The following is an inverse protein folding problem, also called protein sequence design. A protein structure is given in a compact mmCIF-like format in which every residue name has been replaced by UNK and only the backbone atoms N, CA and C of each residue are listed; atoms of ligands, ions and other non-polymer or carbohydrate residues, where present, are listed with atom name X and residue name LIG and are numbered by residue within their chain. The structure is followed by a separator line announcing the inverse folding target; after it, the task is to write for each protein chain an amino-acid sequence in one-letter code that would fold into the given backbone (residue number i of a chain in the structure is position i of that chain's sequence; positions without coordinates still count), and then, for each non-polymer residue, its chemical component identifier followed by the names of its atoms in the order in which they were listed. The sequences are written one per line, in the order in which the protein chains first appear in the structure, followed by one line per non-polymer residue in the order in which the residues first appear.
data_IF_786900641455
#
_entry.id   IF_786900641455
#
_cell.length_a   1.000
_cell.length_b   1.000
_cell.length_c   1.000
_cell.angle_alpha   90.00
_cell.angle_beta   90.00
_cell.angle_gamma   90.00
#
_symmetry.space_group_name_H-M   'P 1'
#
loop_
_entity.id
_entity.type
_entity.pdbx_description
1 polymer ?
#
# COMPACT_ATOMS: atom_id res chain seq x y z
N UNK A 1 28.50 -10.42 23.71
CA UNK A 1 27.52 -9.25 22.90
C UNK A 1 26.27 -9.79 22.48
N UNK A 2 25.28 -8.99 22.98
CA UNK A 2 23.94 -8.82 23.11
C UNK A 2 23.29 -9.34 21.84
N UNK A 3 22.37 -10.03 21.56
CA UNK A 3 21.79 -10.38 20.21
C UNK A 3 20.59 -9.93 20.30
N UNK A 4 19.98 -8.93 19.77
CA UNK A 4 18.41 -8.06 19.87
C UNK A 4 17.61 -9.22 19.44
N UNK A 5 16.51 -9.42 18.85
CA UNK A 5 15.87 -10.00 18.54
C UNK A 5 14.49 -9.13 18.20
N UNK A 6 13.84 -8.55 17.01
CA UNK A 6 13.04 -7.88 16.81
C UNK A 6 12.00 -8.46 16.40
N UNK A 7 10.78 -9.17 16.79
CA UNK A 7 9.63 -9.48 16.59
C UNK A 7 8.89 -8.46 15.40
N UNK A 8 8.67 -9.23 14.13
CA UNK A 8 7.46 -8.68 12.79
C UNK A 8 6.16 -8.92 13.17
N UNK A 9 5.57 -7.95 13.39
CA UNK A 9 4.32 -7.57 13.76
C UNK A 9 3.73 -8.42 12.59
N UNK A 10 2.88 -9.26 13.14
CA UNK A 10 1.62 -9.81 12.07
C UNK A 10 0.32 -10.19 12.61
N UNK A 11 -0.01 -9.14 12.85
CA UNK A 11 -1.75 -8.39 13.31
C UNK A 11 -2.42 -9.56 12.11
N UNK A 12 -3.58 -10.26 12.64
CA UNK A 12 -5.01 -10.87 11.93
C UNK A 12 -5.62 -9.72 11.29
N UNK A 13 -5.37 -8.72 11.16
CA UNK A 13 -6.21 -7.43 10.80
C UNK A 13 -6.31 -7.61 9.14
N UNK A 14 -7.88 -7.19 8.90
CA UNK A 14 -8.46 -6.65 7.50
C UNK A 14 -7.72 -5.32 7.05
N UNK A 15 -6.98 -4.46 7.71
CA UNK A 15 -6.23 -3.20 7.28
C UNK A 15 -4.66 -3.11 7.56
N UNK A 16 -3.73 -3.78 7.28
CA UNK A 16 -2.56 -3.71 7.80
C UNK A 16 -2.26 -1.76 7.82
N UNK A 17 -1.60 -1.69 8.86
CA UNK A 17 -0.86 -0.25 9.34
C UNK A 17 0.64 -0.51 8.87
N UNK A 18 0.88 0.31 7.77
CA UNK A 18 2.18 0.12 7.31
C UNK A 18 3.15 0.98 8.47
N UNK A 19 3.11 1.65 9.36
CA UNK A 19 3.72 2.29 10.16
C UNK A 19 4.95 1.09 11.35
N UNK A 20 3.27 0.03 11.65
CA UNK A 20 3.98 -1.20 12.24
C UNK A 20 5.24 -1.66 11.83
N UNK A 21 5.48 -1.59 10.46
CA UNK A 21 6.62 -2.38 9.79
C UNK A 21 7.78 -1.61 9.41
N UNK A 22 7.31 -0.58 8.75
CA UNK A 22 7.90 1.03 8.72
C UNK A 22 8.76 1.14 9.39
N UNK A 23 8.38 1.89 10.73
CA UNK A 23 9.36 2.00 11.80
C UNK A 23 9.96 0.95 11.96
N UNK A 24 10.09 -0.36 12.14
CA UNK A 24 10.94 -1.34 12.25
C UNK A 24 12.13 -1.16 11.69
N UNK A 25 12.30 -1.43 10.31
CA UNK A 25 12.90 -1.17 8.78
C UNK A 25 13.44 0.22 9.10
N UNK A 26 12.93 1.60 9.09
CA UNK A 26 13.62 3.08 9.94
C UNK A 26 14.44 3.15 11.05
N UNK A 27 13.92 1.99 12.12
CA UNK A 27 15.17 2.07 13.43
C UNK A 27 16.10 1.04 12.87
N UNK A 28 16.47 -0.07 12.11
CA UNK A 28 16.99 -1.12 11.61
C UNK A 28 18.09 0.16 10.47
N UNK A 29 17.68 0.77 9.51
CA UNK A 29 18.25 1.63 8.78
C UNK A 29 18.89 2.45 9.77
N UNK A 30 18.25 3.55 10.70
CA UNK A 30 19.03 4.33 10.92
C UNK A 30 20.03 3.61 12.23
N UNK A 31 19.91 2.82 12.58
CA UNK A 31 21.32 2.16 12.91
C UNK A 31 22.42 2.04 12.28
N UNK A 32 22.32 1.49 11.25
CA UNK A 32 23.38 1.40 10.36
C UNK A 32 24.19 2.79 10.18
N UNK A 33 23.93 4.17 10.30
CA UNK A 33 24.24 5.30 10.43
C UNK A 33 24.82 5.69 11.78
N UNK A 34 24.08 5.54 12.89
CA UNK A 34 24.90 5.08 14.19
C UNK A 34 26.38 4.95 14.44
N UNK A 35 26.32 3.18 13.73
CA UNK A 35 27.26 2.28 14.38
C UNK A 35 28.62 3.05 13.34
N UNK A 36 28.75 3.33 11.91
CA UNK A 36 28.99 3.76 11.36
C UNK A 36 29.84 5.17 11.60
N UNK A 37 28.59 5.91 12.06
CA UNK A 37 29.78 7.01 13.05
C UNK A 37 30.63 6.71 14.61
N UNK A 38 29.94 5.56 15.42
CA UNK A 38 30.85 4.64 16.02
C UNK A 38 31.93 4.46 15.75
N UNK A 39 32.55 4.29 14.56
CA UNK A 39 33.33 3.53 14.09
C UNK A 39 33.45 2.06 13.81
N UNK A 40 32.17 1.79 14.16
CA UNK A 40 31.92 0.02 14.12
C UNK A 40 30.95 -0.26 12.37
N UNK A 41 32.21 0.13 11.81
CA UNK A 41 31.77 -0.22 10.12
C UNK A 41 31.68 -1.58 9.79
N UNK A 42 32.20 -2.81 10.90
CA UNK A 42 31.83 -4.46 10.15
C UNK A 42 30.42 -4.56 11.06
N UNK A 43 30.11 -3.52 12.22
CA UNK A 43 28.61 -4.02 12.65
C UNK A 43 27.30 -3.59 11.69
N UNK A 44 27.87 -2.18 10.89
CA UNK A 44 26.62 -1.75 10.35
C UNK A 44 26.71 -2.72 9.37
N UNK A 45 27.96 -3.25 8.70
CA UNK A 45 27.76 -4.19 7.47
C UNK A 45 26.84 -5.44 8.01
N UNK A 46 27.10 -5.50 8.70
CA UNK A 46 26.17 -6.96 8.95
C UNK A 46 24.50 -6.76 9.15
N UNK A 47 24.42 -5.54 9.53
CA UNK A 47 22.71 -4.85 9.63
C UNK A 47 22.80 -4.47 7.43
N UNK A 48 23.20 -4.45 6.89
CA UNK A 48 23.37 -4.47 5.62
C UNK A 48 23.16 -5.82 5.19
N UNK A 49 23.58 -6.99 4.97
CA UNK A 49 23.63 -7.94 4.90
C UNK A 49 22.40 -8.84 5.43
N UNK A 50 21.86 -8.78 6.28
CA UNK A 50 20.51 -8.96 6.99
C UNK A 50 19.66 -8.54 5.95
N UNK A 51 19.39 -6.95 5.72
CA UNK A 51 18.76 -6.60 4.94
C UNK A 51 18.66 -7.00 3.39
N UNK A 52 19.55 -7.16 3.03
CA UNK A 52 20.10 -8.08 1.82
C UNK A 52 19.48 -9.41 1.56
N UNK A 53 19.92 -10.01 2.69
CA UNK A 53 19.16 -10.97 2.56
C UNK A 53 17.70 -11.18 2.84
N UNK A 54 16.70 -10.03 3.21
CA UNK A 54 15.43 -10.12 3.36
C UNK A 54 14.83 -10.19 1.62
N UNK A 55 15.72 -9.02 0.94
CA UNK A 55 15.84 -8.87 -0.09
C UNK A 55 16.13 -9.74 -0.76
N UNK A 56 16.84 -10.77 -0.88
CA UNK A 56 17.17 -11.57 -1.41
C UNK A 56 16.24 -12.72 -1.54
N UNK A 57 15.34 -12.95 -0.22
CA UNK A 57 14.10 -14.22 0.13
C UNK A 57 12.83 -13.62 -0.37
N UNK A 58 12.88 -12.07 -0.84
CA UNK A 58 11.36 -11.26 -1.10
C UNK A 58 11.62 -11.89 -2.36
N UNK A 59 13.05 -11.86 -3.41
CA UNK A 59 13.03 -12.12 -4.73
C UNK A 59 12.55 -10.87 -5.88
N UNK A 60 11.54 -11.26 -6.33
CA UNK A 60 10.31 -10.05 -7.37
C UNK A 60 9.57 -9.26 -6.11
N UNK A 61 9.21 -9.52 -5.01
CA UNK A 61 8.54 -9.14 -4.75
C UNK A 61 9.00 -7.88 -3.82
N UNK A 62 8.25 -6.31 -3.30
CA UNK A 62 6.76 -6.45 -3.87
C UNK A 62 6.80 -6.19 -5.31
N UNK A 63 5.77 -6.80 -5.89
CA UNK A 63 5.80 -6.62 -7.49
C UNK A 63 5.88 -5.32 -7.82
N UNK A 64 5.02 -4.50 -6.61
CA UNK A 64 4.99 -2.69 -7.48
C UNK A 64 6.48 -1.92 -7.23
N UNK A 65 7.27 -2.68 -6.65
CA UNK A 65 8.97 -2.45 -6.70
C UNK A 65 9.76 -3.06 -7.48
N UNK A 66 11.23 -1.96 -7.75
CA UNK A 66 12.21 -3.46 -8.48
C UNK A 66 13.56 -2.55 -8.14
N UNK A 67 14.43 -3.61 -8.14
CA UNK A 67 15.86 -2.68 -8.01
C UNK A 67 16.56 -2.51 -9.41
N UNK A 68 16.94 -1.09 -9.56
CA UNK A 68 17.31 -0.51 -7.97
C UNK A 68 15.98 0.52 -8.13
N UNK A 69 15.35 0.39 -6.54
CA UNK A 69 13.63 1.79 -6.77
C UNK A 69 14.17 2.59 -6.93
N UNK A 70 15.05 3.78 -6.85
CA UNK A 70 15.20 4.81 -7.67
C UNK A 70 16.28 4.52 -8.66
N UNK A 71 16.05 5.52 -9.96
CA UNK A 71 16.99 5.22 -11.03
C UNK A 71 18.08 6.30 -10.67
N UNK A 72 18.17 7.31 -10.03
CA UNK A 72 19.11 7.95 -9.39
C UNK A 72 19.79 8.34 -8.00
N UNK A 73 18.71 7.61 -7.32
CA UNK A 73 19.07 8.01 -5.48
C UNK A 73 19.07 6.57 -4.53
N UNK A 74 20.05 6.38 -3.42
CA UNK A 74 19.84 5.24 -2.98
C UNK A 74 19.51 5.71 -1.68
N UNK A 75 18.27 5.53 -0.85
CA UNK A 75 18.09 5.88 0.11
C UNK A 75 17.20 4.71 0.68
N UNK A 76 18.07 3.99 1.85
CA UNK A 76 17.42 2.80 2.31
C UNK A 76 16.30 2.54 3.30
N UNK A 77 16.18 4.15 3.63
CA UNK A 77 14.96 3.60 5.11
C UNK A 77 13.85 4.10 3.76
N UNK A 78 13.63 4.75 2.77
CA UNK A 78 12.70 5.03 1.69
C UNK A 78 12.62 3.94 1.16
N UNK A 79 13.42 3.50 0.61
CA UNK A 79 12.92 2.20 0.13
C UNK A 79 12.03 1.12 0.51
N UNK A 80 13.10 1.11 1.73
CA UNK A 80 12.20 -0.04 2.59
C UNK A 80 10.50 0.42 2.83
N UNK A 81 10.33 1.51 3.17
CA UNK A 81 9.36 2.25 3.05
C UNK A 81 8.45 2.08 1.88
N UNK A 82 8.74 2.03 1.31
CA UNK A 82 8.08 2.14 -0.35
C UNK A 82 7.77 0.47 -0.55
N UNK A 83 8.88 0.27 -0.30
CA UNK A 83 8.50 -1.86 -0.03
C UNK A 83 7.26 -2.05 0.45
N UNK A 84 7.55 -1.99 1.60
CA UNK A 84 6.55 -1.98 2.52
C UNK A 84 5.09 -1.65 1.74
N UNK A 85 4.90 -0.64 1.80
CA UNK A 85 2.95 -0.12 1.23
C UNK A 85 3.18 -0.73 0.43
N UNK A 86 4.22 -1.36 -0.77
CA UNK A 86 3.34 -1.75 -2.26
C UNK A 86 3.60 -3.36 -1.30
N UNK A 87 3.83 -3.88 0.02
CA UNK A 87 3.23 -5.33 0.05
C UNK A 87 2.30 -5.38 0.54
N UNK A 88 1.26 -4.06 1.00
CA UNK A 88 0.38 -4.21 1.79
C UNK A 88 -0.74 -3.64 0.58
N UNK A 89 -0.34 -3.35 -0.22
CA UNK A 89 -1.16 -2.97 -1.73
C UNK A 89 -1.25 -4.27 -2.19
N UNK A 90 -0.45 -5.00 -2.72
CA UNK A 90 -0.36 -5.72 -3.71
C UNK A 90 -1.38 -7.06 -2.86
N UNK A 91 -0.83 -7.15 -1.58
CA UNK A 91 -1.89 -8.35 -0.66
C UNK A 91 -3.20 -8.01 -1.11
N UNK A 92 -3.62 -6.90 -0.98
CA UNK A 92 -5.51 -6.50 -1.48
C UNK A 92 -5.67 -6.93 -2.86
N UNK A 93 -4.37 -7.01 -3.74
CA UNK A 93 -4.78 -7.11 -5.55
C UNK A 93 -4.69 -8.46 -5.63
N UNK A 94 -3.65 -9.70 -4.22
CA UNK A 94 -3.26 -11.06 -4.71
C UNK A 94 -4.21 -11.69 -4.51
N UNK A 95 -5.32 -11.73 -3.20
CA UNK A 95 -6.52 -11.51 -3.00
C UNK A 95 -7.62 -11.72 -3.66
N UNK A 96 -7.49 -10.75 -4.32
CA UNK A 96 -8.55 -10.26 -5.32
C UNK A 96 -8.41 -11.38 -6.83
N UNK A 97 -7.00 -11.46 -7.30
CA UNK A 97 -6.52 -12.12 -8.33
C UNK A 97 -7.31 -13.58 -8.11
N UNK A 98 -6.86 -14.07 -6.61
CA UNK A 98 -7.15 -15.77 -6.38
C UNK A 98 -8.78 -15.79 -6.17
N UNK A 99 -9.06 -15.05 -5.46
CA UNK A 99 -10.96 -15.16 -5.92
C UNK A 99 -11.37 -15.04 -7.29
N UNK A 100 -10.91 -14.22 -8.56
CA UNK A 100 -11.16 -14.04 -9.96
C UNK A 100 -10.69 -15.88 -10.55
N UNK A 101 -9.61 -16.19 -10.26
CA UNK A 101 -8.85 -17.67 -10.77
C UNK A 101 -10.16 -18.89 -9.96
N UNK A 102 -10.41 -18.69 -9.07
CA UNK A 102 -11.56 -19.54 -8.69
C UNK A 102 -12.57 -19.41 -9.35
N UNK A 103 -13.26 -17.87 -9.58
CA UNK A 103 -14.38 -17.99 -10.30
C UNK A 103 -14.68 -18.08 -11.46
N UNK A 104 -13.58 -18.23 -12.25
CA UNK A 104 -12.90 -18.09 -13.58
C UNK A 104 -13.12 -19.56 -14.13
N UNK A 105 -12.92 -20.54 -12.73
CA UNK A 105 -13.59 -22.38 -13.35
C UNK A 105 -15.17 -22.16 -13.48
N UNK A 106 -15.77 -21.59 -12.98
CA UNK A 106 -17.44 -21.73 -13.00
C UNK A 106 -17.60 -20.49 -14.11
N UNK A 107 -17.49 -19.30 -14.18
CA UNK A 107 -17.64 -18.53 -15.21
C UNK A 107 -16.80 -17.62 -15.65
N UNK A 108 -16.53 -17.90 -17.31
CA UNK A 108 -15.41 -17.19 -17.76
C UNK A 108 -14.89 -15.55 -17.66
N UNK A 109 -13.73 -15.28 -17.24
CA UNK A 109 -14.31 -13.50 -16.92
C UNK A 109 -12.87 -13.42 -17.81
N UNK A 110 -12.95 -12.13 -18.27
CA UNK A 110 -11.37 -11.02 -18.54
C UNK A 110 -10.84 -10.95 -17.38
N UNK A 111 -9.49 -10.76 -17.24
CA UNK A 111 -8.54 -10.72 -16.22
C UNK A 111 -7.48 -9.06 -16.89
N UNK A 112 -7.79 -8.78 -17.65
CA UNK A 112 -7.51 -7.07 -18.07
C UNK A 112 -8.12 -5.95 -17.62
N UNK A 113 -7.66 -5.11 -16.69
CA UNK A 113 -8.84 -4.20 -16.38
C UNK A 113 -7.79 -2.49 -17.12
N UNK A 114 -9.02 -1.92 -17.45
CA UNK A 114 -8.44 -0.88 -17.73
C UNK A 114 -7.92 0.70 -16.29
N UNK A 115 -6.78 0.78 -16.81
CA UNK A 115 -5.91 2.23 -16.31
C UNK A 115 -6.07 3.56 -16.33
N UNK A 116 -7.71 3.57 -16.47
CA UNK A 116 -8.04 5.47 -16.77
C UNK A 116 -6.97 6.62 -15.76
N UNK A 117 -6.78 7.19 -16.43
CA UNK A 117 -7.05 8.27 -17.46
C UNK A 117 -5.61 7.47 -18.65
N UNK A 118 -4.91 6.83 -18.07
CA UNK A 118 -3.72 6.33 -19.24
C UNK A 118 -4.02 5.71 -20.88
N UNK A 119 -5.07 4.95 -20.38
CA UNK A 119 -5.64 4.14 -21.54
C UNK A 119 -4.86 3.07 -21.71
N UNK A 120 -4.32 2.57 -20.80
CA UNK A 120 -3.85 1.34 -21.03
C UNK A 120 -4.77 0.14 -20.41
N UNK A 121 -4.57 -1.15 -20.97
CA UNK A 121 -5.02 -2.35 -19.98
C UNK A 121 -3.84 -3.42 -19.42
N UNK A 122 -4.47 -3.85 -18.01
CA UNK A 122 -3.27 -4.36 -17.28
C UNK A 122 -4.39 -6.00 -17.10
N UNK A 123 -3.56 -6.60 -17.62
CA UNK A 123 -3.56 -8.06 -17.35
C UNK A 123 -3.06 -8.81 -15.55
N UNK A 124 -4.24 -8.57 -14.38
CA UNK A 124 -3.56 -8.71 -13.25
C UNK A 124 -2.99 -9.93 -12.71
N UNK A 125 -3.48 -11.25 -13.45
CA UNK A 125 -3.16 -12.44 -13.08
C UNK A 125 -1.32 -12.22 -14.13
N UNK A 126 -1.05 -12.13 -15.42
CA UNK A 126 0.01 -11.57 -15.71
C UNK A 126 0.83 -10.65 -14.70
N UNK A 127 0.31 -10.13 -14.45
CA UNK A 127 1.57 -8.77 -13.12
C UNK A 127 2.05 -9.78 -12.03
N UNK A 128 1.28 -10.56 -11.63
CA UNK A 128 2.06 -11.31 -10.96
C UNK A 128 2.61 -12.70 -11.33
N UNK A 129 2.38 -13.11 -12.17
CA UNK A 129 2.64 -14.67 -12.70
C UNK A 129 3.92 -14.34 -13.84
N UNK A 130 4.41 -13.13 -14.24
CA UNK A 130 5.15 -13.07 -15.74
C UNK A 130 6.16 -11.84 -15.24
N UNK A 131 7.30 -11.74 -14.91
CA UNK A 131 8.22 -10.94 -14.81
C UNK A 131 8.49 -10.00 -15.94
N UNK A 132 8.36 -10.49 -17.26
CA UNK A 132 8.91 -9.46 -18.40
C UNK A 132 7.52 -8.58 -18.34
N UNK A 133 6.27 -9.22 -18.58
CA UNK A 133 5.24 -8.43 -18.45
C UNK A 133 4.81 -7.03 -17.48
N UNK A 134 4.99 -7.57 -16.48
CA UNK A 134 5.51 -6.19 -15.05
C UNK A 134 6.42 -5.16 -15.85
N UNK A 135 7.78 -5.97 -16.09
CA UNK A 135 8.93 -4.70 -16.45
C UNK A 135 8.43 -3.62 -17.25
N UNK A 136 7.91 -4.72 -18.57
CA UNK A 136 7.45 -3.80 -19.78
C UNK A 136 6.06 -2.66 -19.57
N UNK A 137 5.24 -2.45 -18.40
CA UNK A 137 4.15 -1.87 -18.01
C UNK A 137 5.03 -0.96 -17.44
N UNK A 138 5.87 -1.03 -16.02
CA UNK A 138 6.59 0.05 -15.29
C UNK A 138 7.65 1.06 -16.30
N UNK A 139 8.31 0.40 -17.35
CA UNK A 139 8.97 1.08 -17.82
C UNK A 139 8.84 2.10 -19.44
N UNK A 140 7.04 1.91 -19.38
CA UNK A 140 5.95 2.77 -20.66
C UNK A 140 6.44 4.27 -19.13
N UNK A 141 5.93 3.98 -18.12
CA UNK A 141 5.49 5.19 -17.24
C UNK A 141 7.13 5.90 -16.75
N UNK A 142 7.97 5.37 -16.63
CA UNK A 142 9.25 5.98 -16.38
C UNK A 142 10.17 6.85 -17.79
N UNK A 143 9.50 6.13 -18.93
CA UNK A 143 10.27 6.52 -20.07
C UNK A 143 9.48 8.19 -20.39
N UNK A 144 8.04 8.02 -20.00
CA UNK A 144 7.49 9.07 -20.59
C UNK A 144 6.62 10.14 -19.05
N UNK A 145 7.48 10.18 -18.27
CA UNK A 145 7.54 10.62 -17.01
C UNK A 145 6.10 11.93 -16.59
N UNK A 146 6.42 12.89 -17.97
CA UNK A 146 5.93 14.39 -18.27
C UNK A 146 4.96 13.90 -18.62
N UNK A 147 4.16 12.93 -19.74
CA UNK A 147 3.34 12.92 -20.46
C UNK A 147 2.22 12.05 -18.85
N UNK A 148 2.55 11.36 -18.43
CA UNK A 148 1.61 10.48 -17.24
C UNK A 148 1.84 11.16 -16.19
N UNK A 149 2.40 11.84 -15.26
CA UNK A 149 2.48 12.64 -14.15
C UNK A 149 1.36 13.98 -14.36
N UNK A 150 1.35 14.75 -15.38
CA UNK A 150 0.23 15.36 -15.22
C UNK A 150 -1.22 14.85 -15.39
N UNK A 151 -1.18 14.20 -15.77
CA UNK A 151 -2.70 12.82 -16.06
C UNK A 151 -3.24 12.75 -14.24
N UNK A 152 -2.52 12.35 -13.20
CA UNK A 152 -2.65 11.63 -12.06
C UNK A 152 -3.95 12.63 -11.74
N UNK A 153 -4.83 12.06 -10.92
CA UNK A 153 -5.81 13.06 -10.03
C UNK A 153 -4.62 14.30 -8.99
N UNK A 154 -5.33 14.87 -8.53
CA UNK A 154 -4.24 15.75 -7.69
C UNK A 154 -3.82 15.26 -6.54
N UNK A 155 -4.93 14.47 -6.03
CA UNK A 155 -4.21 13.40 -4.35
C UNK A 155 -3.33 12.57 -4.76
N UNK A 156 -3.10 12.51 -5.73
CA UNK A 156 -1.99 11.21 -6.06
C UNK A 156 -0.42 12.33 -6.30
N UNK A 157 -0.66 13.51 -7.06
CA UNK A 157 0.53 14.74 -7.19
C UNK A 157 1.12 14.25 -5.85
N UNK A 158 2.29 13.99 -6.08
CA UNK A 158 3.41 14.24 -4.71
C UNK A 158 4.65 14.54 -5.33
N UNK A 159 6.01 15.06 -4.43
CA UNK A 159 6.96 15.61 -4.83
C UNK A 159 7.38 16.45 -5.98
N UNK A 160 6.82 17.49 -6.20
CA UNK A 160 6.69 18.51 -7.07
C UNK A 160 6.78 19.46 -6.39
N UNK A 161 7.61 19.67 -5.64
CA UNK A 161 8.53 20.60 -4.83
C UNK A 161 7.37 21.69 -4.17
N UNK A 162 6.23 21.25 -3.73
CA UNK A 162 4.62 22.22 -2.85
C UNK A 162 5.65 21.84 -1.66
N UNK A 163 6.12 20.61 -1.11
CA UNK A 163 6.29 20.70 0.40
C UNK A 163 7.77 20.53 0.80
N UNK A 164 8.35 21.30 -0.41
CA UNK A 164 10.28 21.10 -0.35
C UNK A 164 11.04 20.28 -0.70
N UNK A 165 10.77 19.06 -1.58
CA UNK A 165 11.52 18.08 -2.29
C UNK A 165 10.45 17.91 -4.04
N UNK A 166 11.63 18.33 -4.93
CA UNK A 166 11.28 17.79 -6.09
C UNK A 166 11.84 16.40 -6.28
N UNK A 167 11.27 14.95 -6.81
CA UNK A 167 12.24 14.26 -7.38
C UNK A 167 11.51 13.58 -8.65
N UNK A 168 11.78 13.43 -9.60
CA UNK A 168 11.38 12.57 -10.99
C UNK A 168 11.20 11.25 -10.75
N UNK A 169 12.02 10.61 -9.61
CA UNK A 169 11.73 9.49 -9.08
C UNK A 169 11.01 8.89 -8.49
N UNK A 170 10.38 10.06 -7.33
CA UNK A 170 9.89 9.67 -6.82
C UNK A 170 7.69 10.18 -7.24
N UNK A 171 7.98 10.94 -8.42
CA UNK A 171 7.09 11.11 -9.29
C UNK A 171 6.64 9.88 -10.25
N UNK A 172 7.73 9.26 -10.49
CA UNK A 172 7.31 8.62 -11.77
C UNK A 172 6.55 6.63 -10.16
N UNK A 173 7.16 6.90 -9.28
CA UNK A 173 6.26 5.88 -8.31
C UNK A 173 4.79 6.47 -8.00
N UNK A 174 4.76 7.67 -7.94
CA UNK A 174 3.66 8.10 -7.50
C UNK A 174 2.36 7.54 -8.72
N UNK A 175 2.87 7.02 -9.94
CA UNK A 175 1.97 7.32 -10.98
C UNK A 175 1.77 5.43 -10.77
N UNK A 176 2.76 4.95 -10.65
CA UNK A 176 2.55 3.45 -10.34
C UNK A 176 1.97 3.05 -9.10
N UNK A 177 1.84 3.58 -8.13
CA UNK A 177 0.94 3.38 -7.24
C UNK A 177 -0.79 3.69 -7.59
N UNK A 178 -0.90 4.52 -8.34
CA UNK A 178 -2.16 5.13 -8.94
C UNK A 178 -2.61 3.78 -10.22
N UNK A 179 -1.62 3.35 -10.73
CA UNK A 179 -1.91 1.84 -11.66
C UNK A 179 -2.05 0.39 -10.80
N UNK A 180 -1.46 0.59 -9.48
CA UNK A 180 -2.01 -0.54 -8.36
C UNK A 180 -3.34 -0.09 -8.31
N UNK A 181 -3.30 1.25 -7.76
CA UNK A 181 -4.90 1.15 -7.06
C UNK A 181 -5.86 1.32 -8.15
N UNK A 182 -5.74 1.89 -9.22
CA UNK A 182 -6.86 1.23 -10.55
C UNK A 182 -7.10 -0.30 -10.54
N UNK A 183 -5.96 -0.83 -10.74
CA UNK A 183 -5.84 -2.55 -10.59
C UNK A 183 -6.75 -2.99 -9.58
N UNK A 184 -6.86 -2.68 -8.31
CA UNK A 184 -7.38 -2.59 -6.91
C UNK A 184 -9.27 -2.87 -6.92
N UNK A 185 -9.11 -1.25 -7.75
CA UNK A 185 -10.29 -0.46 -7.79
C UNK A 185 -11.49 -1.86 -8.65
N UNK A 186 -10.57 -2.23 -9.79
CA UNK A 186 -11.14 -2.92 -10.99
C UNK A 186 -11.64 -4.27 -10.92
N UNK A 187 -10.41 -4.94 -10.18
CA UNK A 187 -10.21 -6.17 -9.79
C UNK A 187 -11.62 -5.92 -8.82
N UNK A 188 -11.98 -5.22 -7.76
CA UNK A 188 -12.89 -5.42 -6.69
C UNK A 188 -14.33 -5.11 -7.50
N UNK A 189 -14.48 -4.84 -8.74
CA UNK A 189 -15.73 -4.07 -9.46
C UNK A 189 -16.18 -5.68 -10.08
N UNK A 190 -14.90 -6.27 -10.54
CA UNK A 190 -14.91 -7.71 -11.80
C UNK A 190 -15.73 -8.82 -10.60
N UNK A 191 -14.91 -8.76 -8.87
CA UNK A 191 -15.53 -10.00 -8.01
C UNK A 191 -16.83 -9.38 -7.82
N UNK A 192 -17.21 -7.97 -7.46
CA UNK A 192 -18.39 -7.51 -7.01
C UNK A 192 -19.47 -8.10 -7.58
N UNK A 193 -19.74 -7.66 -9.75
CA UNK A 193 -20.47 -8.24 -10.42
C UNK A 193 -20.69 -9.58 -10.24
N UNK A 194 -19.84 -10.42 -10.06
CA UNK A 194 -19.61 -11.48 -9.97
C UNK A 194 -20.49 -12.51 -8.82
N UNK A 195 -19.93 -11.69 -7.50
CA UNK A 195 -21.10 -12.05 -6.64
C UNK A 195 -22.51 -11.61 -6.44
N UNK A 196 -22.89 -9.92 -7.17
CA UNK A 196 -24.19 -10.32 -8.08
C UNK A 196 -24.69 -11.46 -9.16
N UNK A 197 -24.34 -11.48 -9.69
CA UNK A 197 -24.67 -12.62 -10.93
C UNK A 197 -24.96 -13.97 -9.98
N UNK A 198 -23.54 -14.33 -9.06
CA UNK A 198 -23.72 -15.55 -8.18
C UNK A 198 -25.04 -15.54 -7.27
N UNK A 199 -25.50 -14.38 -6.81
CA UNK A 199 -26.57 -14.11 -5.61
C UNK A 199 -27.96 -14.31 -6.39
N UNK A 200 -27.89 -13.63 -7.91
CA UNK A 200 -29.14 -13.73 -8.54
C UNK A 200 -29.26 -14.88 -9.16
N UNK A 201 -28.41 -16.36 -9.17
CA UNK A 201 -28.86 -17.97 -9.66
C UNK A 201 -29.88 -18.35 -8.09
N UNK A 202 -29.33 -17.39 -7.05
CA UNK A 202 -30.02 -18.38 -5.71
C UNK A 202 -31.17 -17.21 -5.05
N UNK A 203 -31.17 -16.29 -5.97
CA UNK A 203 -32.28 -15.27 -5.36
C UNK A 203 -33.65 -15.60 -4.58
N UNK A 204 -34.54 -16.66 -4.65
CA UNK A 204 -35.66 -17.76 -3.83
C UNK A 204 -34.97 -18.48 -2.47
N UNK A 205 -33.62 -18.87 -2.69
CA UNK A 205 -32.87 -19.53 -1.28
C UNK A 205 -32.08 -18.32 -0.29
N UNK A 206 -31.62 -17.33 -1.47
CA UNK A 206 -30.98 -16.06 -0.37
C UNK A 206 -32.61 -15.23 0.24
N UNK A 207 -33.48 -14.80 -0.61
CA UNK A 207 -34.58 -14.48 0.27
C UNK A 207 -35.15 -15.49 1.43
N UNK A 208 -35.25 -16.51 1.38
CA UNK A 208 -35.91 -17.68 1.80
C UNK A 208 -35.12 -17.80 3.18
N UNK A 209 -33.62 -17.77 3.22
CA UNK A 209 -32.74 -17.48 4.13
C UNK A 209 -32.50 -15.91 5.14
N UNK A 210 -33.00 -15.12 4.54
CA UNK A 210 -33.02 -13.57 5.00
C UNK A 210 -31.10 -12.89 4.83
N UNK A 211 -30.69 -13.60 3.98
CA UNK A 211 -29.52 -13.31 3.63
C UNK A 211 -29.16 -12.04 3.53
N UNK A 212 -28.19 -11.52 4.05
CA UNK A 212 -27.72 -9.32 3.57
C UNK A 212 -27.86 -9.51 2.35
N UNK A 213 -28.23 -8.77 1.60
CA UNK A 213 -27.69 -7.98 0.39
C UNK A 213 -26.04 -7.88 0.53
N UNK A 214 -25.56 -8.05 -1.02
CA UNK A 214 -23.96 -7.52 -1.32
C UNK A 214 -23.99 -5.92 -1.11
N UNK A 215 -23.47 -5.63 0.03
CA UNK A 215 -22.88 -4.21 0.06
C UNK A 215 -22.67 -3.30 -1.62
N UNK A 216 -22.60 -2.13 -1.59
CA UNK A 216 -22.35 -1.48 -2.75
C UNK A 216 -21.16 -1.00 -2.89
N UNK A 217 -20.23 -0.62 -3.62
CA UNK A 217 -18.91 -0.38 -3.76
C UNK A 217 -18.80 1.48 -3.49
N UNK A 218 -18.79 1.36 -1.99
CA UNK A 218 -19.32 2.93 -1.83
C UNK A 218 -17.58 3.36 -1.51
N UNK A 219 -17.42 4.94 -2.26
CA UNK A 219 -16.18 5.34 -2.58
C UNK A 219 -16.38 6.24 -1.22
N UNK A 220 -15.48 6.24 -0.41
CA UNK A 220 -15.70 7.57 0.17
C UNK A 220 -14.64 8.66 -0.39
N UNK A 221 -15.66 9.67 0.34
CA UNK A 221 -14.91 11.44 -0.44
C UNK A 221 -13.73 11.63 -0.01
N UNK A 222 -11.98 10.66 -0.14
CA UNK A 222 -11.06 11.28 0.71
C UNK A 222 -10.52 12.71 -0.30
N UNK A 223 -10.68 12.50 -1.34
CA UNK A 223 -10.36 13.78 -2.03
C UNK A 223 -10.71 14.77 -1.51
N UNK A 224 -12.15 15.38 -1.73
CA UNK A 224 -13.24 15.66 -1.04
C UNK A 224 -12.62 16.85 0.17
N UNK A 225 -12.37 15.38 1.24
CA UNK A 225 -11.92 15.19 2.22
C UNK A 225 -10.51 16.44 2.41
N UNK A 226 -9.43 15.97 2.13
CA UNK A 226 -7.95 16.43 2.22
C UNK A 226 -8.16 17.54 1.34
N UNK A 227 -8.94 18.13 0.26
CA UNK A 227 -8.74 19.16 -0.11
C UNK A 227 -9.75 19.95 0.77
N UNK A 228 -10.88 19.85 1.10
CA UNK A 228 -11.84 21.04 2.37
C UNK A 228 -10.43 21.27 3.40
N UNK A 229 -9.54 20.56 3.86
CA UNK A 229 -8.52 20.56 5.15
C UNK A 229 -7.38 21.58 4.40
N UNK A 230 -6.62 21.51 3.61
CA UNK A 230 -5.32 21.29 3.44
C UNK A 230 -5.34 22.79 2.09
N UNK A 231 -6.50 22.53 1.04
CA UNK A 231 -6.32 23.33 -0.61
C UNK A 231 -5.66 24.70 -0.13
N UNK A 232 -6.46 25.47 0.31
CA UNK A 232 -5.90 26.91 1.35
C UNK A 232 -4.64 26.88 1.97
N UNK A 233 -4.25 25.91 2.05
CA UNK A 233 -2.71 26.08 3.01
C UNK A 233 -1.76 25.72 1.81
N UNK A 234 -2.00 24.78 0.51
CA UNK A 234 -1.56 24.69 -0.48
C UNK A 234 -1.24 25.87 -0.99
N UNK A 235 -2.23 26.76 -1.52
CA UNK A 235 -2.33 27.83 -2.71
C UNK A 235 -1.52 29.09 -1.27
N UNK A 236 -1.44 28.81 -0.58
CA UNK A 236 -0.62 29.89 0.41
C UNK A 236 1.07 29.45 0.87
N UNK A 237 1.26 28.41 0.41
CA UNK A 237 2.79 28.00 0.78
C UNK A 237 3.36 28.14 -1.16
N UNK A 238 2.46 27.80 -2.13
CA UNK A 238 2.87 28.14 -3.45
C UNK A 238 3.22 29.91 -4.08
N UNK A 239 2.38 29.97 -3.01
CA UNK A 239 2.45 31.95 -3.31
C UNK A 239 3.40 32.97 -2.04
N UNK A 240 3.54 31.69 -0.98
CA UNK A 240 3.97 32.65 -0.15
C UNK A 240 5.69 32.81 -0.17
N UNK A 241 6.76 33.65 0.21
CA UNK A 241 7.88 33.95 0.74
C UNK A 241 8.71 32.79 1.30
N UNK A 242 9.77 32.14 1.22
CA UNK A 242 10.43 31.03 1.67
C UNK A 242 10.44 31.10 3.23
N UNK A 243 10.79 31.97 3.60
CA UNK A 243 10.84 32.40 5.16
C UNK A 243 9.41 31.87 5.67
N UNK A 244 8.33 31.49 5.18
CA UNK A 244 6.63 31.50 5.86
C UNK A 244 6.54 30.01 5.22
N UNK A 245 7.30 29.42 4.15
CA UNK A 245 6.69 28.31 3.57
C UNK A 245 6.75 27.25 4.88
N UNK A 246 7.90 26.86 5.67
CA UNK A 246 8.06 25.87 6.38
C UNK A 246 7.04 25.95 7.53
N UNK A 247 6.37 27.03 7.95
CA UNK A 247 5.64 27.51 8.95
C UNK A 247 3.95 26.99 8.61
N UNK A 248 3.98 27.36 7.10
CA UNK A 248 2.67 26.79 6.37
C UNK A 248 2.29 25.52 5.86
N UNK A 249 3.65 24.61 5.97
CA UNK A 249 3.68 23.39 5.49
C UNK A 249 3.33 22.34 7.08
N UNK A 250 4.38 23.04 8.17
CA UNK A 250 3.95 22.49 9.37
C UNK A 250 1.96 22.41 9.54
N UNK A 251 1.72 24.01 9.31
CA UNK A 251 0.25 23.86 9.60
C UNK A 251 -0.79 22.65 8.72
N UNK A 252 -0.48 23.01 7.40
CA UNK A 252 -1.05 21.77 6.90
C UNK A 252 -0.54 19.96 7.00
N UNK A 253 0.25 19.62 7.71
CA UNK A 253 0.73 18.56 8.15
C UNK A 253 -0.27 18.04 9.37
N UNK A 254 -0.20 19.21 10.52
CA UNK A 254 -1.08 19.05 11.69
C UNK A 254 -2.39 18.76 11.16
N UNK A 255 -3.33 19.87 10.44
CA UNK A 255 -4.39 19.37 10.07
C UNK A 255 -4.39 18.35 9.69
N UNK A 256 -3.70 17.19 8.47
CA UNK A 256 -4.31 16.14 7.72
C UNK A 256 -4.29 14.91 9.47
N UNK A 257 -3.15 15.34 9.98
CA UNK A 257 -2.33 14.49 11.14
C UNK A 257 -3.76 14.04 12.50
N UNK A 258 -4.87 15.42 12.34
CA UNK A 258 -6.05 15.59 13.33
C UNK A 258 -7.61 14.42 12.64
N UNK A 259 -7.00 14.49 11.31
CA UNK A 259 -8.20 13.99 10.50
C UNK A 259 -8.57 12.62 10.80
N UNK A 260 -9.88 12.27 10.86
CA UNK A 260 -10.72 11.00 11.27
C UNK A 260 -11.74 10.96 10.28
N UNK A 261 -11.44 9.02 9.71
CA UNK A 261 -12.12 8.89 8.18
C UNK A 261 -13.16 8.07 8.65
N UNK A 262 -14.37 7.64 8.28
CA UNK A 262 -15.24 6.41 8.91
C UNK A 262 -14.73 5.95 10.20
N UNK A 263 -14.57 6.47 11.50
CA UNK A 263 -14.17 6.72 12.53
C UNK A 263 -12.82 5.79 13.01
N UNK A 264 -11.89 6.06 12.09
CA UNK A 264 -10.68 5.68 12.27
C UNK A 264 -9.48 7.26 12.13
N UNK A 265 -8.52 7.64 13.23
CA UNK A 265 -7.70 8.64 13.00
C UNK A 265 -6.79 8.31 12.18
N UNK A 266 -6.21 8.94 11.21
CA UNK A 266 -5.33 8.87 10.30
C UNK A 266 -4.15 8.48 11.00
N UNK A 267 -3.54 8.50 12.28
CA UNK A 267 -2.39 7.82 13.27
C UNK A 267 -2.87 6.67 13.30
N UNK A 268 -3.69 6.46 13.46
CA UNK A 268 -4.61 4.63 13.27
C UNK A 268 -4.45 3.81 12.62
N UNK A 269 -4.66 4.82 11.60
CA UNK A 269 -4.78 3.52 9.99
C UNK A 269 -3.13 3.48 9.52
N UNK A 270 -2.69 4.77 9.86
CA UNK A 270 -0.65 4.50 9.75
C UNK A 270 0.29 3.62 10.86
N UNK A 271 -0.34 3.15 11.91
CA UNK A 271 0.34 2.65 13.17
C UNK A 271 1.61 3.88 13.63
N UNK A 272 0.80 4.72 13.95
CA UNK A 272 1.80 5.57 14.79
C UNK A 272 2.59 6.72 14.04
N UNK A 273 3.08 7.73 14.93
CA UNK A 273 4.09 8.45 14.38
C UNK A 273 4.99 7.84 13.33
N UNK A 274 5.46 8.11 12.42
CA UNK A 274 6.88 8.10 11.61
C UNK A 274 7.73 8.35 12.30
N UNK A 275 9.08 7.26 11.87
CA UNK A 275 10.02 7.49 13.07
C UNK A 275 11.43 7.48 11.88
N UNK A 276 11.74 8.97 11.69
CA UNK A 276 12.84 8.79 10.30
C UNK A 276 13.77 9.43 11.23
N UNK A 277 14.85 9.29 10.72
CA UNK A 277 16.18 9.89 11.25
C UNK A 277 16.27 11.42 10.77
N UNK A 278 16.26 11.72 9.35
CA UNK A 278 15.96 13.38 9.00
C UNK A 278 15.03 13.20 8.34
N UNK A 279 14.04 14.29 9.20
CA UNK A 279 12.47 14.88 9.18
C UNK A 279 12.59 15.49 7.56
N UNK A 280 11.06 14.86 6.95
CA UNK A 280 11.03 16.03 5.98
C UNK A 280 9.55 15.93 5.69
N UNK A 281 9.06 17.38 5.55
CA UNK A 281 7.70 17.57 5.59
C UNK A 281 7.00 17.06 4.28
N UNK A 282 7.41 17.29 3.49
CA UNK A 282 7.47 16.06 1.95
C UNK A 282 6.75 14.78 1.92
N UNK A 283 7.70 14.33 3.01
CA UNK A 283 7.45 12.64 3.24
C UNK A 283 6.24 12.79 4.34
N UNK A 284 6.36 13.11 5.19
CA UNK A 284 5.09 13.60 6.23
C UNK A 284 3.88 13.86 5.68
N UNK A 285 3.85 14.57 4.79
CA UNK A 285 2.45 14.79 3.69
C UNK A 285 2.41 14.04 2.96
N UNK A 286 3.11 13.14 2.22
CA UNK A 286 3.15 12.42 1.42
C UNK A 286 1.97 11.12 2.00
N UNK A 287 2.84 10.79 3.09
CA UNK A 287 2.03 9.54 4.21
C UNK A 287 0.77 9.15 4.32
N UNK A 288 0.18 10.67 5.15
CA UNK A 288 -1.07 10.89 5.53
C UNK A 288 -1.63 11.25 4.46
N UNK A 289 -1.24 11.81 3.23
CA UNK A 289 -2.33 11.70 1.86
C UNK A 289 -2.89 10.13 1.36
N UNK A 290 -1.14 9.57 1.49
CA UNK A 290 -0.79 8.28 0.81
C UNK A 290 -2.24 7.41 1.61
N UNK A 291 -1.68 7.33 2.63
CA UNK A 291 -2.71 6.60 3.77
C UNK A 291 -3.62 6.52 3.92
N UNK A 292 -4.79 8.23 3.79
CA UNK A 292 -6.10 8.40 3.87
C UNK A 292 -6.63 8.17 2.56
N UNK A 293 -5.88 7.95 1.55
CA UNK A 293 -5.81 7.44 -0.34
C UNK A 293 -6.24 5.79 0.12
N UNK A 294 -5.26 5.24 0.52
CA UNK A 294 -5.30 4.25 0.52
C UNK A 294 -6.18 3.39 1.42
N UNK A 295 -6.62 3.85 2.55
CA UNK A 295 -7.86 3.59 3.47
C UNK A 295 -9.26 3.39 2.10
N UNK A 296 -9.68 4.63 2.01
CA UNK A 296 -10.42 5.07 0.83
C UNK A 296 -11.01 3.80 -0.44
N UNK A 297 -9.82 3.16 -0.48
CA UNK A 297 -9.48 1.96 -1.82
C UNK A 297 -9.48 1.26 -0.89
N UNK A 298 -9.25 0.61 0.26
CA UNK A 298 -9.81 -0.21 1.15
C UNK A 298 -10.67 -0.25 1.49
N UNK A 299 -12.10 0.60 1.73
CA UNK A 299 -12.79 0.55 2.43
C UNK A 299 -13.81 -0.26 1.76
N UNK A 300 -14.36 -0.18 0.62
CA UNK A 300 -15.51 -1.45 -0.78
C UNK A 300 -15.16 -2.87 0.00
N UNK A 301 -13.83 -3.22 -0.06
CA UNK A 301 -13.33 -3.94 0.23
C UNK A 301 -13.40 -4.94 1.53
N UNK A 302 -12.84 -4.19 2.16
CA UNK A 302 -13.34 -4.53 3.73
C UNK A 302 -14.96 -4.39 4.52
N UNK A 303 -15.59 -3.63 3.24
CA UNK A 303 -17.24 -3.98 3.80
C UNK A 303 -17.66 -5.51 2.93
N UNK A 304 -17.04 -5.52 1.82
CA UNK A 304 -17.32 -6.99 0.94
C UNK A 304 -16.70 -8.20 2.10
N UNK A 305 -16.11 -8.18 2.60
CA UNK A 305 -14.89 -8.83 3.63
C UNK A 305 -16.01 -9.44 4.72
N UNK A 306 -16.57 -8.03 5.95
CA UNK A 306 -17.79 -8.12 6.37
C UNK A 306 -18.80 -8.88 6.25
N UNK A 307 -19.38 -8.17 4.87
CA UNK A 307 -20.48 -9.10 4.60
C UNK A 307 -20.56 -10.58 3.96
N UNK A 308 -19.34 -10.68 3.62
CA UNK A 308 -18.76 -12.21 3.32
C UNK A 308 -18.68 -13.32 4.70
N UNK A 309 -18.37 -13.04 5.79
CA UNK A 309 -18.45 -13.72 6.66
C UNK A 309 -19.72 -13.82 7.56
N UNK A 310 -21.18 -12.85 6.89
CA UNK A 310 -22.17 -13.06 7.36
C UNK A 310 -22.95 -14.29 6.34
N UNK A 311 -22.16 -14.69 5.59
CA UNK A 311 -23.09 -15.46 4.54
C UNK A 311 -21.96 -16.40 4.39
N UNK A 312 -21.04 -16.79 4.80
CA UNK A 312 -19.87 -17.49 4.85
C UNK A 312 -20.41 -18.90 4.68
N UNK A 313 -21.74 -19.26 5.41
CA UNK A 313 -22.72 -20.28 6.11
C UNK A 313 -22.90 -20.90 4.04
N UNK A 314 -23.46 -19.75 3.79
CA UNK A 314 -24.42 -20.63 2.49
C UNK A 314 -23.45 -20.81 1.10
N UNK A 315 -22.17 -19.87 1.19
CA UNK A 315 -21.06 -20.25 0.34
C UNK A 315 -20.58 -21.70 0.49
N UNK A 316 -20.45 -22.47 1.57
CA UNK A 316 -19.94 -23.31 1.89
C UNK A 316 -20.99 -24.43 1.79
N UNK A 317 -22.26 -24.02 1.68
CA UNK A 317 -23.20 -25.09 1.56
C UNK A 317 -23.47 -25.35 0.02
N UNK A 318 -23.17 -24.78 -1.07
CA UNK A 318 -23.21 -24.51 -2.48
C UNK A 318 -22.03 -25.03 -2.95
N UNK A 319 -20.91 -25.26 -2.34
CA UNK A 319 -19.75 -26.07 -2.65
C UNK A 319 -18.65 -25.02 -3.43
N UNK A 320 -18.97 -23.42 -2.72
CA UNK A 320 -18.07 -22.40 -2.85
C UNK A 320 -17.18 -21.95 -1.15
N UNK A 321 -16.42 -23.12 -0.88
CA UNK A 321 -16.33 -23.17 0.67
C UNK A 321 -14.44 -22.47 0.49
N UNK A 322 -14.05 -22.62 -0.62
CA UNK A 322 -12.56 -22.32 -0.93
C UNK A 322 -12.68 -21.01 -1.30
N UNK A 323 -13.69 -20.20 -1.48
CA UNK A 323 -13.35 -18.79 -1.44
C UNK A 323 -13.47 -17.90 -0.36
N UNK A 324 -14.09 -18.84 0.53
CA UNK A 324 -13.72 -18.63 2.02
C UNK A 324 -12.66 -18.40 3.16
N UNK A 325 -11.43 -19.59 2.43
CA UNK A 325 -10.80 -18.83 2.82
C UNK A 325 -9.85 -18.06 2.34
N UNK A 326 -9.91 -17.48 1.30
CA UNK A 326 -9.56 -16.37 0.65
C UNK A 326 -10.34 -14.51 1.59
N UNK A 327 -11.14 -14.97 1.94
CA UNK A 327 -11.69 -13.73 2.74
C UNK A 327 -10.52 -13.70 4.29
N UNK A 328 -10.63 -14.54 4.45
CA UNK A 328 -10.04 -15.00 6.10
C UNK A 328 -8.57 -15.02 5.77
N UNK A 329 -7.81 -14.67 4.29
CA UNK A 329 -6.57 -15.07 4.13
C UNK A 329 -6.23 -13.17 4.60
N UNK A 330 -5.12 -13.05 6.02
CA UNK A 330 -4.84 -11.96 6.13
C UNK A 330 -3.20 -11.21 5.77
N UNK A 331 -2.89 -10.54 6.29
CA UNK A 331 -1.76 -9.81 5.44
C UNK A 331 -0.54 -10.60 6.02
N UNK A 332 -0.65 -11.26 7.57
CA UNK A 332 0.29 -12.02 7.73
C UNK A 332 0.06 -13.32 7.41
N UNK A 333 -0.61 -13.90 6.77
CA UNK A 333 -0.75 -15.00 5.59
C UNK A 333 -0.02 -14.77 4.56
N UNK A 334 -0.26 -13.52 4.03
CA UNK A 334 0.57 -13.05 2.94
C UNK A 334 2.11 -13.07 3.27
N UNK A 335 2.29 -12.21 4.15
CA UNK A 335 3.95 -12.41 4.65
C UNK A 335 4.26 -13.35 4.53
N UNK A 336 3.56 -14.59 5.06
CA UNK A 336 3.98 -16.00 5.31
C UNK A 336 4.76 -16.29 4.10
N UNK A 337 3.21 -16.37 2.91
CA UNK A 337 3.52 -16.65 1.73
C UNK A 337 4.81 -16.21 0.74
N UNK A 338 4.76 -15.12 1.13
CA UNK A 338 6.01 -14.38 0.36
C UNK A 338 7.27 -14.63 0.79
N UNK A 339 7.46 -15.54 1.64
CA UNK A 339 8.64 -15.75 2.76
C UNK A 339 9.20 -14.80 3.82
N UNK A 340 8.31 -13.55 3.96
CA UNK A 340 9.24 -12.30 4.77
C UNK A 340 9.61 -13.17 6.22
N UNK A 341 10.26 -12.93 6.80
CA UNK A 341 11.15 -13.34 8.05
C UNK A 341 9.45 -12.86 9.02
N UNK A 342 9.26 -13.59 10.37
CA UNK A 342 8.99 -13.27 11.66
C UNK A 342 9.23 -12.85 12.38
N UNK A 343 11.02 -12.65 12.20
CA UNK A 343 11.74 -11.69 13.33
C UNK A 343 13.67 -10.98 12.72
N UNK A 344 13.80 -10.71 12.87
CA UNK A 344 14.88 -9.84 12.68
C UNK A 344 15.88 -10.18 13.74
N UNK A 345 17.20 -10.47 13.93
CA UNK A 345 18.12 -10.91 14.82
C UNK A 345 19.58 -9.92 14.38
N UNK A 346 19.60 -8.52 15.47
CA UNK A 346 20.76 -7.43 15.23
C UNK A 346 21.69 -7.48 16.55
N UNK A 347 22.99 -7.49 16.35
CA UNK A 347 23.88 -7.02 17.29
C UNK A 347 23.49 -5.85 17.29
N UNK A 348 23.78 -5.53 18.90
CA UNK A 348 24.18 -4.26 19.42
C UNK A 348 23.42 -2.89 19.15
N UNK A 349 21.81 -3.50 18.59
CA UNK A 349 21.19 -1.98 18.35
C UNK A 349 20.19 -0.99 19.48
N UNK A 350 20.55 -2.30 20.63
CA UNK A 350 19.08 -1.48 21.41
C UNK A 350 19.68 -1.30 22.73
N UNK A 351 21.30 -1.11 23.64
CA UNK A 351 21.43 -0.94 24.77
C UNK A 351 21.67 1.03 24.42
N UNK A 352 20.99 1.23 23.16
CA UNK A 352 21.64 2.97 22.81
C UNK A 352 20.25 4.02 22.65
N UNK A 353 19.12 3.64 22.88
CA UNK A 353 18.00 3.95 23.09
C UNK A 353 17.04 4.16 24.19
#
# INVERSE_FOLDING_TARGET
MTQTTITIPCEAALLPKPGDLTNIFNQINNSIATLELQGLPDEAQKIRDILGGIKDTLGNYPISISDPVFATLEIPEVEWEKRINAMIEEYHLFVQAKFLEIINTVIPISFAIPVPPFGINVDIVKLFSEPEYKSTIKSQFIDELETFYPMLPDIYKSFDGTYGIESPDMKAEAIWEYVITQLNKGALGIIHGLFGDLISKFDTIWEALGLPSLPTLTELNVEGLINSTIESLEEQIKSAPDDLKDELRKQAISQLESLNIAGFSVLDLIGGEPNDFVESLERKMDRFKRRLKNFGEEWPKYLIQEWMQKVQAFFNAIGLGSIIEWITFTFCDFLKLIGFPTSISVSNVLDII
#
